data_IF_544170443721
#
_entry.id   IF_544170443721
#
_cell.length_a   1.000
_cell.length_b   1.000
_cell.length_c   1.000
_cell.angle_alpha   90.00
_cell.angle_beta   90.00
_cell.angle_gamma   90.00
#
_symmetry.space_group_name_H-M   'P 1'
#
loop_
_entity.id
_entity.type
_entity.pdbx_description
1 polymer ?
#
# COMPACT_ATOMS: atom_id res chain seq x y z
N UNK A 1 14.88 5.37 63.72
CA UNK A 1 14.30 4.47 62.66
C UNK A 1 13.78 5.37 61.38
N UNK A 2 14.84 5.09 60.50
CA UNK A 2 14.21 5.58 59.49
C UNK A 2 13.36 5.19 58.53
N UNK A 3 11.88 5.82 58.65
CA UNK A 3 11.21 5.45 57.65
C UNK A 3 11.41 5.27 56.10
N UNK A 4 10.99 4.22 55.39
CA UNK A 4 11.61 3.91 54.52
C UNK A 4 10.27 4.47 53.11
N UNK A 5 10.59 6.01 52.72
CA UNK A 5 9.73 6.29 51.74
C UNK A 5 9.71 5.46 50.74
N UNK A 6 8.19 4.80 50.67
CA UNK A 6 7.71 4.22 49.61
C UNK A 6 7.45 5.07 48.24
N UNK A 7 8.29 4.99 47.64
CA UNK A 7 8.18 5.44 46.12
C UNK A 7 5.97 4.99 45.57
N UNK A 8 5.79 5.63 45.93
CA UNK A 8 3.94 5.50 45.07
C UNK A 8 4.19 5.31 43.62
N UNK A 9 4.32 4.25 42.92
CA UNK A 9 4.25 4.24 41.77
C UNK A 9 3.31 4.47 41.33
N UNK A 10 3.66 5.72 40.10
CA UNK A 10 2.20 6.09 40.18
C UNK A 10 1.69 5.03 38.65
N UNK A 11 0.39 4.86 38.83
CA UNK A 11 0.24 3.94 37.78
C UNK A 11 -0.16 5.87 36.81
N UNK A 12 0.00 4.60 35.40
CA UNK A 12 -0.23 5.63 34.33
C UNK A 12 -1.79 4.93 33.83
N UNK A 13 -2.46 5.71 33.03
CA UNK A 13 -3.64 5.52 32.10
C UNK A 13 -3.29 5.11 30.48
N UNK A 14 -3.52 4.08 29.98
CA UNK A 14 -3.23 4.21 28.61
C UNK A 14 -4.73 3.92 27.90
N UNK A 15 -5.25 4.52 26.52
CA UNK A 15 -5.94 4.22 25.74
C UNK A 15 -5.65 3.95 24.31
N UNK A 16 -6.70 2.75 23.76
CA UNK A 16 -6.26 2.59 22.36
C UNK A 16 -8.26 2.92 21.89
N UNK A 17 -7.94 3.62 20.51
CA UNK A 17 -9.00 3.52 20.13
C UNK A 17 -8.66 3.06 18.49
N UNK A 18 -9.88 2.65 18.04
CA UNK A 18 -9.61 2.10 16.32
C UNK A 18 -10.96 2.05 16.17
N UNK A 19 -11.15 2.54 14.69
CA UNK A 19 -13.01 2.55 14.09
C UNK A 19 -12.32 1.74 12.93
N UNK A 20 -13.64 0.93 12.49
CA UNK A 20 -13.98 -0.01 11.20
C UNK A 20 -15.21 0.10 11.03
N UNK A 21 -15.97 -0.96 10.00
CA UNK A 21 -14.92 -1.40 9.26
C UNK A 21 -14.26 -0.53 7.94
N UNK A 22 -13.12 -0.44 7.73
CA UNK A 22 -13.39 0.47 6.93
C UNK A 22 -12.92 -0.37 5.43
N UNK A 23 -12.78 -1.21 5.37
CA UNK A 23 -12.69 -2.26 3.81
C UNK A 23 -14.35 -1.95 3.10
N UNK A 24 -14.90 -2.33 4.33
CA UNK A 24 -16.66 -2.88 4.26
C UNK A 24 -17.17 -1.38 3.61
N UNK A 25 -16.64 -0.29 3.87
CA UNK A 25 -17.19 1.21 3.48
C UNK A 25 -16.41 1.75 2.10
N UNK A 26 -15.06 0.91 1.83
CA UNK A 26 -14.18 1.57 0.78
C UNK A 26 -15.05 0.34 -0.40
N UNK A 27 -15.30 -0.64 0.13
CA UNK A 27 -15.96 -1.38 -1.26
C UNK A 27 -17.77 -0.84 -1.72
N UNK A 28 -18.48 0.10 -1.08
CA UNK A 28 -19.20 1.15 -1.71
C UNK A 28 -18.86 2.13 -2.80
N UNK A 29 -17.73 2.23 -2.95
CA UNK A 29 -16.71 3.36 -3.81
C UNK A 29 -16.71 2.20 -5.09
N UNK A 30 -17.09 3.07 -6.30
CA UNK A 30 -17.37 2.50 -7.43
C UNK A 30 -16.49 3.66 -8.69
N UNK A 31 -16.15 4.85 -8.46
CA UNK A 31 -15.13 5.20 -9.22
C UNK A 31 -14.08 5.96 -8.43
N UNK A 32 -12.65 5.98 -8.98
CA UNK A 32 -11.95 6.80 -8.15
C UNK A 32 -11.59 7.48 -7.40
N UNK A 33 -12.46 8.63 -8.20
CA UNK A 33 -12.58 9.73 -7.05
C UNK A 33 -13.84 9.14 -5.47
N UNK A 34 -14.63 8.03 -5.71
CA UNK A 34 -15.39 7.45 -4.25
C UNK A 34 -14.40 6.92 -3.81
N UNK A 35 -13.21 6.18 -4.18
CA UNK A 35 -12.50 5.58 -3.60
C UNK A 35 -11.47 6.07 -2.29
N UNK A 36 -11.10 7.55 -3.36
CA UNK A 36 -10.46 8.53 -2.41
C UNK A 36 -11.08 9.08 -1.37
N UNK A 37 -12.54 9.20 -2.06
CA UNK A 37 -13.44 9.90 -0.71
C UNK A 37 -14.08 9.26 0.06
N UNK A 38 -13.83 8.04 0.10
CA UNK A 38 -13.92 6.64 1.21
C UNK A 38 -12.97 6.71 2.11
N UNK A 39 -11.42 6.58 1.37
CA UNK A 39 -10.32 6.54 2.22
C UNK A 39 -10.26 7.80 3.13
N UNK A 40 -10.48 9.36 2.24
CA UNK A 40 -10.00 10.45 2.67
C UNK A 40 -10.99 10.55 4.18
N UNK A 41 -12.47 10.11 3.68
CA UNK A 41 -13.20 10.47 4.79
C UNK A 41 -12.96 9.57 6.46
N UNK A 42 -12.52 8.53 6.26
CA UNK A 42 -11.62 7.62 7.99
C UNK A 42 -10.21 8.42 8.33
N UNK A 43 -9.79 8.93 7.51
CA UNK A 43 -8.64 9.92 8.07
C UNK A 43 -8.89 11.18 8.49
N UNK A 44 -9.91 11.44 7.84
CA UNK A 44 -10.43 13.20 7.94
C UNK A 44 -11.38 12.78 9.70
N UNK A 45 -12.17 11.85 9.60
CA UNK A 45 -12.31 11.26 10.83
C UNK A 45 -11.68 11.25 12.41
N UNK A 46 -10.42 10.36 11.81
CA UNK A 46 -9.61 10.21 12.94
C UNK A 46 -8.62 11.41 13.28
N UNK A 47 -8.53 12.23 12.37
CA UNK A 47 -7.99 13.60 12.40
C UNK A 47 -8.75 14.53 13.07
N UNK A 48 -9.95 14.19 13.24
CA UNK A 48 -11.19 15.35 14.05
C UNK A 48 -10.82 14.49 15.25
N UNK A 49 -11.22 13.33 16.03
CA UNK A 49 -10.91 12.65 16.82
C UNK A 49 -9.28 12.83 17.78
N UNK A 50 -8.16 12.61 17.04
CA UNK A 50 -7.22 12.18 17.89
C UNK A 50 -6.66 14.47 17.83
N UNK A 51 -7.23 15.35 17.18
CA UNK A 51 -7.29 16.42 17.52
C UNK A 51 -7.17 17.01 18.81
N UNK A 52 -8.48 16.96 19.41
CA UNK A 52 -8.72 17.43 20.77
C UNK A 52 -8.12 16.39 21.58
N UNK A 53 -7.84 15.53 21.25
CA UNK A 53 -6.81 14.29 22.30
C UNK A 53 -5.43 14.93 22.41
N UNK A 54 -4.78 15.54 21.29
CA UNK A 54 -3.31 15.70 21.27
C UNK A 54 -3.08 17.41 21.69
N UNK A 55 -4.75 18.53 21.63
CA UNK A 55 -4.62 19.92 22.30
C UNK A 55 -4.65 19.27 23.72
N UNK A 56 -5.68 18.55 24.61
CA UNK A 56 -5.86 18.51 25.93
C UNK A 56 -4.31 17.34 26.26
N UNK A 57 -3.22 17.46 25.73
CA UNK A 57 -1.84 17.07 26.08
C UNK A 57 -1.42 15.53 25.89
N UNK A 58 -2.29 14.76 25.13
CA UNK A 58 -2.41 13.23 25.63
C UNK A 58 -0.97 12.77 24.41
N UNK A 59 -0.15 12.11 24.98
CA UNK A 59 1.14 11.85 24.59
C UNK A 59 0.87 10.37 23.99
N UNK A 60 1.21 10.58 22.22
CA UNK A 60 0.63 9.27 21.60
C UNK A 60 1.90 8.51 21.36
N UNK A 61 1.19 7.25 21.52
CA UNK A 61 2.73 6.23 21.60
C UNK A 61 2.65 5.36 20.12
N UNK A 62 1.86 5.42 19.57
CA UNK A 62 1.51 4.49 18.48
C UNK A 62 0.29 4.63 17.67
N UNK A 63 0.47 5.41 15.86
CA UNK A 63 1.15 5.99 15.62
C UNK A 63 1.44 7.58 16.48
N UNK A 64 2.88 7.76 16.30
CA UNK A 64 3.63 9.03 16.90
C UNK A 64 2.83 10.68 15.72
N UNK A 65 1.69 11.58 16.83
CA UNK A 65 1.43 12.42 16.20
C UNK A 65 2.05 13.66 16.45
N UNK A 66 2.32 14.31 15.24
CA UNK A 66 3.12 15.93 15.77
C UNK A 66 1.72 16.86 15.06
N UNK A 67 2.24 18.41 15.11
CA UNK A 67 1.01 19.53 15.08
C UNK A 67 1.24 19.48 13.08
N UNK A 68 2.67 18.64 12.54
CA UNK A 68 2.58 19.57 11.16
C UNK A 68 1.43 18.10 10.66
N UNK A 69 0.91 17.06 11.10
CA UNK A 69 0.44 16.17 10.12
C UNK A 69 -0.99 16.39 9.94
N UNK A 70 -1.95 17.49 11.37
CA UNK A 70 -2.68 18.74 11.60
C UNK A 70 -3.39 19.55 10.16
N UNK A 71 -2.00 19.94 9.00
CA UNK A 71 -1.85 20.66 8.40
C UNK A 71 -2.95 20.40 7.15
N UNK A 72 -3.26 21.16 6.09
CA UNK A 72 -4.06 20.93 5.33
C UNK A 72 -3.36 19.87 4.02
N UNK A 73 -4.22 18.79 3.58
CA UNK A 73 -3.62 17.77 2.90
C UNK A 73 -5.16 17.02 2.14
N UNK A 74 -4.75 16.78 0.99
CA UNK A 74 -5.81 16.32 0.16
C UNK A 74 -5.42 14.78 0.23
N UNK A 75 -4.57 14.36 0.76
CA UNK A 75 -4.09 12.79 0.95
C UNK A 75 -4.18 12.43 2.33
N UNK A 76 -5.38 11.23 2.53
CA UNK A 76 -5.70 10.84 4.17
C UNK A 76 -4.13 10.25 4.95
N UNK A 77 -3.72 10.76 6.07
CA UNK A 77 -2.68 10.81 6.48
C UNK A 77 -2.46 10.35 8.29
N UNK A 78 -3.97 10.19 8.32
CA UNK A 78 -4.09 9.41 10.01
C UNK A 78 -4.87 7.83 9.76
N UNK A 79 -3.81 7.16 10.00
CA UNK A 79 -4.30 5.80 10.24
C UNK A 79 -6.06 5.29 11.17
N UNK A 80 -6.25 4.70 11.13
CA UNK A 80 -7.03 3.95 11.63
C UNK A 80 -7.25 3.37 13.77
N UNK A 81 -6.19 2.96 13.81
CA UNK A 81 -5.58 2.83 15.25
C UNK A 81 -4.77 3.40 16.09
N UNK A 82 -5.10 3.87 17.15
CA UNK A 82 -4.07 4.91 18.05
C UNK A 82 -3.67 4.41 19.51
N UNK A 83 -2.83 4.61 20.12
CA UNK A 83 -2.27 3.96 21.66
C UNK A 83 -1.82 5.71 22.26
N UNK A 84 -2.33 6.17 23.27
CA UNK A 84 -1.98 7.09 24.17
C UNK A 84 -1.60 7.00 25.68
N UNK A 85 -1.35 8.01 26.21
CA UNK A 85 -1.04 8.04 27.71
C UNK A 85 -2.11 9.04 27.71
N UNK A 86 -2.89 8.93 28.88
CA UNK A 86 -3.89 9.69 29.24
C UNK A 86 -3.16 10.91 29.88
N UNK A 87 -4.12 12.29 30.52
CA UNK A 87 -4.14 13.28 30.95
C UNK A 87 -5.04 13.21 31.46
N UNK A 88 -5.05 14.36 32.96
CA UNK A 88 -5.99 14.64 33.78
C UNK A 88 -7.23 15.05 33.45
N UNK A 89 -7.30 15.65 32.06
CA UNK A 89 -8.39 15.71 31.26
C UNK A 89 -8.70 14.66 30.78
N UNK A 90 -8.13 13.30 29.98
CA UNK A 90 -8.44 12.33 29.49
C UNK A 90 -8.06 11.85 30.35
N UNK A 91 -8.80 11.17 31.12
CA UNK A 91 -8.74 10.05 32.07
C UNK A 91 -9.74 8.80 32.70
N UNK A 92 -10.37 8.71 31.48
CA UNK A 92 -11.81 7.36 31.42
C UNK A 92 -12.06 7.17 30.09
N UNK A 93 -12.77 6.06 29.74
CA UNK A 93 -13.10 5.46 28.68
C UNK A 93 -14.18 6.74 28.10
N UNK A 94 -15.29 6.90 29.23
CA UNK A 94 -16.47 7.90 29.19
C UNK A 94 -15.69 9.58 28.18
N UNK A 95 -14.86 10.04 28.74
CA UNK A 95 -14.01 11.08 27.85
C UNK A 95 -13.73 10.62 26.87
N UNK A 96 -12.86 9.67 26.18
CA UNK A 96 -12.74 9.60 25.09
C UNK A 96 -13.81 9.85 24.16
N UNK A 97 -14.94 8.52 24.86
CA UNK A 97 -16.03 8.11 23.92
C UNK A 97 -17.02 9.43 23.48
N UNK A 98 -16.91 10.32 24.56
CA UNK A 98 -17.82 11.56 24.48
C UNK A 98 -17.19 12.46 23.56
N UNK A 99 -15.21 12.46 23.16
CA UNK A 99 -14.80 13.31 22.08
C UNK A 99 -15.56 12.27 20.79
N UNK A 100 -15.50 11.11 20.51
CA UNK A 100 -15.97 10.41 19.02
C UNK A 100 -17.40 10.72 19.13
N UNK A 101 -18.05 10.91 19.88
CA UNK A 101 -19.37 10.76 19.85
C UNK A 101 -19.58 12.30 19.18
N UNK A 102 -19.13 13.49 19.51
CA UNK A 102 -19.54 14.76 19.25
C UNK A 102 -18.83 15.35 17.82
N UNK A 103 -17.88 14.00 17.52
CA UNK A 103 -17.29 14.28 15.79
C UNK A 103 -17.88 13.52 14.76
N UNK A 104 -18.62 12.64 15.85
CA UNK A 104 -19.57 11.46 14.84
C UNK A 104 -20.57 12.46 14.61
N UNK A 105 -21.57 13.13 15.60
CA UNK A 105 -22.16 14.11 15.33
C UNK A 105 -22.45 15.33 14.40
N UNK A 106 -21.26 15.97 14.61
CA UNK A 106 -20.40 16.72 13.59
C UNK A 106 -20.26 16.51 11.99
N UNK A 107 -20.03 15.65 12.07
CA UNK A 107 -19.74 14.70 10.47
C UNK A 107 -21.07 14.72 10.30
N UNK A 108 -22.18 13.66 11.21
CA UNK A 108 -23.54 13.80 10.80
C UNK A 108 -24.05 14.99 10.01
N UNK A 109 -23.65 16.04 10.85
CA UNK A 109 -24.81 17.02 10.48
C UNK A 109 -24.02 17.58 9.27
N UNK A 110 -22.84 17.31 9.13
CA UNK A 110 -22.25 18.20 7.28
C UNK A 110 -22.53 17.25 6.37
N UNK A 111 -22.83 16.14 6.72
CA UNK A 111 -23.60 14.74 5.74
C UNK A 111 -25.31 15.08 4.76
N UNK A 112 -25.69 15.16 6.43
CA UNK A 112 -27.03 15.86 6.52
C UNK A 112 -27.32 16.90 5.06
N UNK A 113 -26.52 18.54 5.52
CA UNK A 113 -26.66 19.32 4.87
C UNK A 113 -26.00 19.19 3.43
N UNK A 114 -24.70 18.64 3.27
CA UNK A 114 -24.20 17.68 1.85
C UNK A 114 -25.08 17.22 0.81
N UNK A 115 -26.36 16.12 1.75
CA UNK A 115 -26.43 15.15 1.11
C UNK A 115 -27.94 15.87 0.40
N UNK A 116 -28.48 17.09 1.23
CA UNK A 116 -29.42 17.90 1.32
C UNK A 116 -30.91 16.74 1.70
N UNK A 117 -30.63 16.32 2.95
CA UNK A 117 -31.25 15.11 3.44
C UNK A 117 -32.24 15.47 4.73
N UNK A 118 -33.78 15.41 4.86
CA UNK A 118 -34.30 15.61 5.45
C UNK A 118 -34.43 15.11 7.17
N UNK A 119 -33.50 15.03 7.65
CA UNK A 119 -33.32 14.03 8.57
C UNK A 119 -32.53 15.01 9.77
N UNK A 120 -33.32 14.37 11.20
CA UNK A 120 -33.18 15.17 12.16
C UNK A 120 -31.07 14.64 12.82
N UNK A 121 -30.57 15.42 13.34
CA UNK A 121 -28.90 15.03 13.90
C UNK A 121 -29.24 13.92 14.44
N UNK A 122 -30.22 13.36 15.22
CA UNK A 122 -29.95 12.03 16.08
C UNK A 122 -30.15 10.79 15.01
N UNK A 123 -30.97 10.93 14.00
CA UNK A 123 -31.36 10.00 12.99
C UNK A 123 -29.85 9.71 12.35
N UNK A 124 -29.24 10.94 12.04
CA UNK A 124 -27.88 10.75 11.14
C UNK A 124 -26.97 9.78 11.96
N UNK A 125 -26.53 10.30 13.09
CA UNK A 125 -26.32 10.04 13.85
C UNK A 125 -26.21 8.57 14.63
N UNK A 126 -26.77 7.86 14.65
CA UNK A 126 -27.50 6.75 15.05
C UNK A 126 -27.07 5.81 13.71
N UNK A 127 -27.21 6.27 12.62
CA UNK A 127 -26.75 5.71 11.14
C UNK A 127 -25.49 5.91 11.42
N UNK A 128 -24.83 7.05 11.40
CA UNK A 128 -22.97 6.48 11.36
C UNK A 128 -22.62 6.01 12.59
N UNK A 129 -23.30 5.86 13.47
CA UNK A 129 -23.03 4.79 14.80
C UNK A 129 -23.31 3.41 14.57
N UNK A 130 -24.19 3.19 13.88
CA UNK A 130 -24.11 1.91 13.20
C UNK A 130 -23.48 1.13 11.79
N UNK A 131 -22.81 2.28 11.38
CA UNK A 131 -21.54 1.87 9.99
C UNK A 131 -20.18 2.17 9.74
N UNK A 132 -20.15 2.77 11.60
CA UNK A 132 -18.73 3.20 11.75
C UNK A 132 -19.01 3.25 13.42
N UNK A 133 -18.31 1.76 13.69
CA UNK A 133 -17.07 1.49 14.80
C UNK A 133 -16.51 2.03 15.30
N UNK A 134 -16.51 2.21 16.54
CA UNK A 134 -14.85 2.76 16.91
C UNK A 134 -14.80 2.24 18.69
N UNK A 135 -14.30 1.76 18.85
CA UNK A 135 -13.64 0.65 19.80
C UNK A 135 -12.76 1.46 20.48
N UNK A 136 -13.23 1.56 22.16
CA UNK A 136 -11.93 2.38 23.54
C UNK A 136 -11.59 1.28 23.79
N UNK A 137 -10.07 1.15 23.78
CA UNK A 137 -10.14 0.42 25.40
C UNK A 137 -9.15 1.12 26.64
N UNK A 138 -8.91 1.04 27.58
CA UNK A 138 -8.27 1.20 28.47
C UNK A 138 -7.39 0.48 29.30
N UNK A 139 -6.43 0.79 29.27
CA UNK A 139 -5.59 -0.38 29.99
C UNK A 139 -4.36 0.52 31.15
N UNK A 140 -3.92 0.33 32.44
CA UNK A 140 -3.28 0.53 33.35
C UNK A 140 -2.00 -0.25 33.66
N UNK A 141 -1.04 0.95 33.79
CA UNK A 141 0.14 0.41 33.79
C UNK A 141 1.38 0.72 34.78
N UNK A 142 1.85 0.15 35.76
CA UNK A 142 3.09 0.95 37.00
C UNK A 142 4.03 1.24 35.89
N UNK A 143 4.30 0.86 34.95
CA UNK A 143 5.71 0.44 34.08
C UNK A 143 5.90 1.58 32.90
N UNK A 144 6.94 1.87 32.24
CA UNK A 144 7.50 2.75 31.31
C UNK A 144 7.16 1.98 30.12
N UNK A 145 7.52 0.93 29.90
CA UNK A 145 7.83 -0.34 29.26
C UNK A 145 6.08 0.17 28.09
N UNK A 146 6.84 1.68 27.12
CA UNK A 146 5.97 2.11 25.61
C UNK A 146 5.62 0.28 24.95
N UNK A 147 6.23 -0.14 25.09
CA UNK A 147 6.06 -1.63 24.04
C UNK A 147 5.56 -2.92 24.59
N UNK A 148 5.33 -3.11 25.71
CA UNK A 148 4.45 -4.00 26.33
C UNK A 148 3.52 -3.01 26.33
N UNK A 149 3.08 -2.31 26.66
CA UNK A 149 1.92 -1.01 26.44
C UNK A 149 1.45 -1.75 25.22
N UNK A 150 1.94 -0.97 24.29
CA UNK A 150 1.28 -0.62 22.79
C UNK A 150 0.64 -2.17 22.57
N UNK A 151 1.39 -3.29 22.44
CA UNK A 151 1.43 -5.04 21.81
C UNK A 151 0.14 -5.24 22.93
N UNK A 152 -0.07 -4.84 24.60
CA UNK A 152 -1.18 -5.46 25.02
C UNK A 152 -2.36 -4.50 25.03
N UNK A 153 -2.48 -3.11 24.36
CA UNK A 153 -3.70 -2.59 24.33
C UNK A 153 -4.14 -2.78 22.38
N UNK A 154 -3.02 -3.36 21.46
CA UNK A 154 -3.47 -3.51 19.41
C UNK A 154 -4.18 -5.06 20.10
N UNK A 155 -3.81 -6.00 20.89
CA UNK A 155 -4.19 -7.40 21.25
C UNK A 155 -5.74 -6.89 21.95
N UNK A 156 -6.01 -6.02 22.59
CA UNK A 156 -7.32 -5.81 23.17
C UNK A 156 -8.25 -5.19 21.93
N UNK A 157 -7.57 -4.03 21.26
CA UNK A 157 -8.26 -3.67 20.11
C UNK A 157 -9.19 -4.80 19.02
N UNK A 158 -7.83 -5.85 18.64
CA UNK A 158 -8.21 -6.56 17.54
C UNK A 158 -9.05 -7.56 18.42
N UNK A 159 -9.03 -7.82 19.79
CA UNK A 159 -10.51 -8.64 20.17
C UNK A 159 -11.40 -7.42 20.27
N UNK A 160 -11.71 -6.35 20.34
CA UNK A 160 -12.98 -5.61 20.40
C UNK A 160 -13.67 -5.53 19.14
N UNK A 161 -12.60 -5.74 17.85
CA UNK A 161 -13.08 -5.73 16.42
C UNK A 161 -13.77 -7.30 16.28
N UNK A 162 -13.15 -8.37 16.77
CA UNK A 162 -13.56 -9.27 16.16
C UNK A 162 -14.94 -9.74 16.78
N UNK A 163 -15.67 -8.81 17.60
CA UNK A 163 -16.78 -9.30 18.59
C UNK A 163 -18.29 -8.33 17.52
N UNK A 164 -17.79 -7.91 16.55
CA UNK A 164 -18.94 -7.65 16.12
C UNK A 164 -19.33 -8.12 14.85
N UNK A 165 -20.97 -8.11 14.83
CA UNK A 165 -21.28 -8.63 13.55
C UNK A 165 -21.90 -7.50 12.88
N UNK A 166 -21.49 -7.19 11.73
CA UNK A 166 -21.98 -6.35 10.77
C UNK A 166 -23.25 -6.43 9.85
N UNK A 167 -24.64 -5.86 9.86
CA UNK A 167 -25.63 -6.33 9.42
C UNK A 167 -25.67 -6.03 7.85
N UNK A 168 -25.70 -6.81 7.50
CA UNK A 168 -25.99 -7.03 5.75
C UNK A 168 -26.77 -6.34 5.05
N UNK A 169 -27.60 -5.71 5.56
CA UNK A 169 -28.96 -4.96 4.84
C UNK A 169 -29.40 -3.44 5.72
N UNK A 170 -28.85 -2.07 4.95
CA UNK A 170 -29.55 -1.06 5.10
C UNK A 170 -30.06 -0.68 3.32
N UNK A 171 -31.46 -0.34 3.63
CA UNK A 171 -32.16 0.34 2.45
C UNK A 171 -31.86 1.90 2.11
N UNK A 172 -30.57 2.66 2.91
CA UNK A 172 -29.89 3.49 2.82
C UNK A 172 -28.45 3.50 3.26
N UNK A 173 -27.89 3.83 1.95
CA UNK A 173 -26.39 3.37 1.97
C UNK A 173 -26.21 5.50 1.66
N UNK A 174 -26.13 6.13 2.75
CA UNK A 174 -25.63 7.69 2.80
C UNK A 174 -24.03 7.97 2.49
N UNK A 175 -23.25 6.98 2.92
CA UNK A 175 -21.69 7.01 2.70
C UNK A 175 -21.77 7.11 1.58
N UNK A 176 -22.03 5.85 0.95
CA UNK A 176 -21.59 5.25 -0.85
C UNK A 176 -22.23 6.75 -1.34
N UNK A 177 -23.72 7.67 -0.86
CA UNK A 177 -24.14 8.61 -1.73
C UNK A 177 -23.25 9.93 -1.20
N UNK A 178 -22.62 9.55 -0.27
CA UNK A 178 -21.52 10.69 -0.36
C UNK A 178 -19.94 10.79 -0.91
N UNK A 179 -19.89 9.45 -0.81
CA UNK A 179 -18.75 9.35 -1.89
C UNK A 179 -19.00 9.98 -3.45
N UNK A 180 -20.22 9.41 -3.95
CA UNK A 180 -20.55 10.02 -5.34
C UNK A 180 -20.84 11.04 -5.62
N UNK A 181 -20.43 11.63 -4.38
CA UNK A 181 -21.07 13.07 -5.06
C UNK A 181 -20.00 13.74 -5.90
N UNK A 182 -20.19 15.20 -6.42
CA UNK A 182 -18.94 15.85 -7.14
C UNK A 182 -17.66 16.28 -6.41
N UNK A 183 -16.69 15.83 -7.09
CA UNK A 183 -15.37 16.69 -6.68
C UNK A 183 -15.80 18.00 -5.52
N UNK A 184 -16.56 19.16 -6.47
CA UNK A 184 -16.38 20.10 -5.74
C UNK A 184 -17.45 20.06 -4.49
N UNK A 185 -18.33 19.36 -4.11
CA UNK A 185 -18.95 18.99 -2.92
C UNK A 185 -18.62 18.16 -1.74
N UNK A 186 -17.52 17.73 -2.20
CA UNK A 186 -16.74 16.69 -1.66
C UNK A 186 -15.43 17.45 -0.77
N UNK A 187 -14.85 18.50 -1.55
CA UNK A 187 -13.70 19.34 -1.29
C UNK A 187 -14.55 20.18 -0.53
N UNK A 188 -15.88 20.88 -0.15
CA UNK A 188 -16.59 21.26 0.61
C UNK A 188 -16.59 21.03 1.59
N UNK A 189 -17.37 19.20 1.47
CA UNK A 189 -17.84 18.44 2.85
C UNK A 189 -16.17 18.30 3.52
N UNK A 190 -15.37 18.15 3.26
CA UNK A 190 -13.63 17.95 4.01
C UNK A 190 -13.04 19.20 4.67
N UNK A 191 -13.52 20.45 3.80
CA UNK A 191 -13.10 21.49 3.88
C UNK A 191 -11.59 21.89 3.24
N UNK A 192 -11.47 20.70 1.79
CA UNK A 192 -10.46 20.98 0.96
C UNK A 192 -10.32 21.82 -0.45
N UNK A 193 -11.27 23.20 -0.24
CA UNK A 193 -11.41 24.08 -1.52
C UNK A 193 -10.53 24.75 -1.84
N UNK A 194 -9.40 25.01 -1.22
CA UNK A 194 -7.82 26.02 -1.54
C UNK A 194 -6.49 24.63 -1.89
N UNK A 195 -6.90 23.11 -1.96
CA UNK A 195 -6.32 22.30 -2.15
C UNK A 195 -6.66 21.93 -4.08
N UNK A 196 -5.62 21.00 -4.59
CA UNK A 196 -5.77 20.87 -5.69
C UNK A 196 -6.85 19.03 -5.69
N UNK A 197 -7.61 19.35 -6.23
CA UNK A 197 -8.28 18.43 -6.22
C UNK A 197 -8.32 16.94 -7.55
N UNK A 198 -9.43 15.84 -6.62
CA UNK A 198 -9.00 14.59 -7.24
C UNK A 198 -10.17 14.69 -8.19
N UNK A 199 -10.32 14.69 -9.36
CA UNK A 199 -11.27 14.86 -10.24
C UNK A 199 -11.67 13.77 -11.17
N UNK A 200 -10.06 13.18 -11.70
CA UNK A 200 -10.19 12.16 -11.94
C UNK A 200 -9.18 11.43 -12.23
N UNK A 201 -8.97 10.22 -12.56
CA UNK A 201 -7.66 9.78 -13.26
C UNK A 201 -7.22 10.54 -13.67
N UNK A 202 -5.67 11.17 -13.71
CA UNK A 202 -5.05 11.93 -14.72
C UNK A 202 -5.00 11.20 -15.79
N UNK A 203 -5.21 11.59 -16.85
CA UNK A 203 -5.55 11.29 -18.28
C UNK A 203 -4.45 10.37 -18.66
N UNK A 204 -4.61 9.20 -18.54
CA UNK A 204 -3.60 7.76 -18.25
C UNK A 204 -3.32 8.26 -19.69
N UNK A 205 -1.86 8.56 -19.83
CA UNK A 205 -1.20 8.56 -21.41
C UNK A 205 -1.60 7.61 -22.32
N UNK A 206 -2.06 7.64 -23.00
CA UNK A 206 -2.86 6.83 -24.44
C UNK A 206 -2.81 5.26 -23.82
N UNK A 207 -1.95 5.01 -23.10
CA UNK A 207 -2.36 3.07 -23.23
C UNK A 207 -3.52 2.31 -22.07
N UNK A 208 -4.22 2.92 -21.68
CA UNK A 208 -5.92 2.60 -21.17
C UNK A 208 -5.47 1.27 -20.31
N UNK A 209 -4.01 1.40 -19.97
CA UNK A 209 -3.82 0.54 -18.62
C UNK A 209 -3.41 1.19 -17.59
N UNK A 210 -4.00 1.36 -16.29
CA UNK A 210 -4.08 1.49 -15.03
C UNK A 210 -3.21 0.65 -13.95
N UNK A 211 -2.90 1.09 -13.15
CA UNK A 211 -2.54 0.68 -12.08
C UNK A 211 -2.81 0.89 -10.47
N UNK A 212 -3.02 0.18 -9.76
CA UNK A 212 -3.49 0.01 -8.45
C UNK A 212 -2.28 -0.44 -7.68
N UNK A 213 -1.83 0.15 -6.81
CA UNK A 213 -1.05 -0.39 -5.83
C UNK A 213 -1.07 -0.39 -4.53
N UNK A 214 -1.07 -1.75 -3.78
CA UNK A 214 -1.36 -1.13 -2.28
C UNK A 214 0.19 -1.49 -1.67
N UNK A 215 0.51 -0.71 -1.04
CA UNK A 215 2.13 -1.10 0.16
C UNK A 215 2.11 -0.85 1.30
N UNK A 216 2.95 -1.67 1.99
CA UNK A 216 2.65 -1.79 3.05
C UNK A 216 4.20 -2.15 3.92
N UNK A 217 4.38 -1.52 5.25
CA UNK A 217 5.69 -1.50 5.46
C UNK A 217 6.14 -3.33 6.41
N UNK A 218 7.44 -3.65 6.00
CA UNK A 218 7.78 -4.34 6.68
C UNK A 218 8.73 -4.36 8.06
N UNK A 219 8.68 -4.75 9.38
CA UNK A 219 9.41 -4.97 9.96
C UNK A 219 9.76 -3.33 10.96
N UNK A 220 8.46 -2.63 10.31
CA UNK A 220 8.47 -1.33 11.37
C UNK A 220 8.25 -0.97 12.35
N UNK A 221 6.86 -1.78 12.88
CA UNK A 221 6.59 -1.51 14.22
C UNK A 221 7.97 -2.20 15.48
N UNK A 222 8.83 -2.83 14.83
CA UNK A 222 10.15 -3.10 16.12
C UNK A 222 11.00 -2.22 16.03
N UNK A 223 11.12 -1.70 14.98
CA UNK A 223 12.13 -0.77 14.45
C UNK A 223 11.37 1.29 15.24
N UNK A 224 10.44 0.82 14.87
CA UNK A 224 9.86 2.47 15.48
C UNK A 224 9.50 2.15 16.52
N UNK A 225 9.47 1.30 17.34
CA UNK A 225 9.41 1.25 19.11
C UNK A 225 11.16 1.35 19.98
N UNK A 226 12.23 1.11 19.15
CA UNK A 226 13.61 1.71 19.57
C UNK A 226 14.02 2.63 18.85
N UNK A 227 13.76 3.21 18.03
CA UNK A 227 14.07 5.23 17.24
C UNK A 227 12.77 5.66 17.15
N UNK A 228 13.07 6.55 18.43
CA UNK A 228 11.77 7.56 17.82
C UNK A 228 12.07 8.69 16.82
N UNK A 229 13.15 8.77 15.95
CA UNK A 229 13.70 9.41 14.82
C UNK A 229 13.05 9.20 13.42
N UNK A 230 12.39 7.68 13.95
CA UNK A 230 11.99 6.58 12.75
C UNK A 230 10.65 7.68 12.10
N UNK A 231 9.78 7.53 12.90
CA UNK A 231 8.84 8.20 12.90
C UNK A 231 8.29 9.67 11.81
N UNK A 232 9.21 10.46 12.54
CA UNK A 232 9.60 11.92 11.67
C UNK A 232 10.56 11.35 10.36
N UNK A 233 11.22 11.01 10.51
CA UNK A 233 11.85 10.43 9.34
C UNK A 233 10.81 9.78 8.05
N UNK A 234 10.13 8.57 8.10
CA UNK A 234 9.06 8.51 7.52
C UNK A 234 7.95 9.36 6.95
N UNK A 235 7.83 10.06 8.15
CA UNK A 235 6.72 11.30 7.13
C UNK A 235 7.34 11.93 6.39
N UNK A 236 8.84 12.16 6.21
CA UNK A 236 9.71 12.59 5.16
C UNK A 236 9.43 11.75 3.90
N UNK A 237 9.66 9.96 4.53
CA UNK A 237 9.86 9.32 3.04
C UNK A 237 8.06 9.41 2.46
N UNK A 238 7.21 9.49 3.00
CA UNK A 238 5.66 9.88 2.29
C UNK A 238 5.40 10.94 1.46
N UNK A 239 6.14 12.38 2.27
CA UNK A 239 6.44 13.44 1.12
C UNK A 239 6.84 13.12 0.03
N UNK A 240 8.09 12.55 -0.01
CA UNK A 240 8.98 11.89 -1.36
C UNK A 240 8.10 10.94 -2.06
N UNK A 241 7.87 10.05 -1.50
CA UNK A 241 6.82 8.97 -2.58
C UNK A 241 5.56 9.86 -3.16
N UNK A 242 4.86 10.37 -2.23
CA UNK A 242 3.76 11.73 -2.96
C UNK A 242 4.46 12.42 -4.04
N UNK A 243 5.47 12.97 -4.24
CA UNK A 243 6.21 13.82 -5.24
C UNK A 243 6.52 12.81 -5.80
N UNK A 244 7.00 11.29 -5.80
CA UNK A 244 7.63 10.61 -7.19
C UNK A 244 6.68 10.38 -7.71
N UNK A 245 5.20 9.14 -7.24
CA UNK A 245 3.89 9.33 -7.62
C UNK A 245 3.63 10.21 -8.88
N UNK A 246 3.58 11.21 -8.10
CA UNK A 246 2.91 12.56 -9.18
C UNK A 246 3.74 13.09 -9.61
N UNK A 247 4.87 12.95 -10.08
CA UNK A 247 5.93 12.97 -10.84
C UNK A 247 5.70 12.19 -11.64
N UNK A 248 4.95 10.90 -11.54
CA UNK A 248 5.23 9.45 -12.70
C UNK A 248 3.78 9.74 -13.34
N UNK A 249 3.18 10.70 -12.85
CA UNK A 249 1.54 11.04 -13.29
C UNK A 249 0.28 10.26 -12.61
N UNK A 250 0.99 9.71 -11.35
CA UNK A 250 0.23 8.79 -10.55
C UNK A 250 -1.01 9.73 -9.95
N UNK A 251 -1.02 9.31 -8.45
CA UNK A 251 -1.79 9.81 -7.42
C UNK A 251 -1.70 8.94 -6.40
N UNK A 252 -1.67 9.69 -5.17
CA UNK A 252 -1.62 8.99 -4.04
C UNK A 252 -2.99 9.27 -3.28
N UNK A 253 -3.59 7.84 -3.43
CA UNK A 253 -5.00 7.78 -2.21
C UNK A 253 -4.64 7.70 -0.80
N UNK A 254 -3.96 7.00 -0.23
CA UNK A 254 -3.55 7.32 1.20
C UNK A 254 -2.22 6.91 1.53
N UNK A 255 -2.55 7.19 3.37
CA UNK A 255 -0.71 6.63 3.07
C UNK A 255 -0.81 7.37 4.94
N UNK A 256 -0.98 6.45 5.43
CA UNK A 256 -0.91 5.95 7.07
C UNK A 256 -0.03 5.29 7.42
N UNK A 257 1.05 6.01 8.11
CA UNK A 257 2.11 5.58 8.58
C UNK A 257 3.07 4.59 7.63
N UNK A 258 2.89 3.10 7.34
CA UNK A 258 3.28 2.40 6.52
C UNK A 258 2.69 1.71 5.86
N UNK A 259 1.58 1.61 6.02
CA UNK A 259 0.35 1.19 5.02
C UNK A 259 0.09 2.66 3.84
N UNK A 260 0.51 2.38 2.31
CA UNK A 260 0.51 3.35 1.46
C UNK A 260 -0.59 2.66 0.56
N UNK A 261 -1.33 3.44 -0.17
CA UNK A 261 -1.92 3.09 -2.02
C UNK A 261 -1.93 4.21 -2.25
N UNK A 262 -1.80 3.69 -3.72
CA UNK A 262 -1.81 4.94 -4.73
C UNK A 262 -2.23 4.29 -6.10
N UNK A 263 -2.57 5.02 -6.83
CA UNK A 263 -2.56 4.49 -8.60
C UNK A 263 -2.12 5.23 -9.36
N UNK A 264 -1.14 4.54 -10.45
CA UNK A 264 -0.63 5.60 -11.42
C UNK A 264 -0.80 4.81 -12.85
N UNK A 265 -0.35 5.20 -13.88
CA UNK A 265 -0.63 4.98 -15.26
C UNK A 265 0.47 4.07 -15.56
N UNK A 266 0.22 2.57 -16.19
CA UNK A 266 1.54 1.50 -16.86
C UNK A 266 2.56 1.81 -16.93
N UNK A 267 2.48 3.09 -17.59
CA UNK A 267 4.02 3.82 -18.44
C UNK A 267 3.38 5.02 -18.63
N UNK A 268 4.73 5.70 -18.48
CA UNK A 268 4.72 7.27 -18.20
C UNK A 268 5.47 8.15 -19.74
N UNK A 269 5.84 7.10 -20.55
CA UNK A 269 6.49 7.78 -21.52
C UNK A 269 7.81 7.31 -21.09
N UNK A 270 8.64 7.59 -20.42
CA UNK A 270 9.87 7.29 -19.73
C UNK A 270 10.18 5.85 -19.04
N UNK A 271 9.07 5.50 -18.19
CA UNK A 271 9.70 4.65 -16.77
C UNK A 271 8.22 3.36 -17.01
N UNK A 272 8.09 2.63 -16.73
CA UNK A 272 7.38 1.67 -16.54
C UNK A 272 6.76 1.68 -14.71
N UNK A 273 6.01 1.06 -14.33
CA UNK A 273 5.70 0.98 -12.73
C UNK A 273 6.60 0.34 -11.94
N UNK A 274 7.51 -0.78 -12.25
CA UNK A 274 8.28 -1.31 -11.62
C UNK A 274 9.81 -0.11 -11.18
N UNK A 275 10.17 0.49 -12.26
CA UNK A 275 10.65 1.53 -12.11
C UNK A 275 10.50 2.86 -10.85
N UNK A 276 9.33 3.15 -11.08
CA UNK A 276 8.76 4.12 -9.96
C UNK A 276 9.10 2.99 -8.63
N UNK A 277 8.95 1.64 -8.36
CA UNK A 277 8.47 1.33 -7.55
C UNK A 277 9.82 1.10 -6.72
N UNK A 278 11.10 0.95 -8.16
CA UNK A 278 12.36 0.47 -7.50
C UNK A 278 12.79 1.86 -7.56
N UNK A 279 12.58 3.22 -7.35
CA UNK A 279 12.47 4.36 -7.01
C UNK A 279 12.16 5.02 -6.05
N UNK A 280 10.86 4.66 -5.05
CA UNK A 280 10.83 4.50 -3.85
C UNK A 280 11.41 3.72 -3.27
N UNK A 281 11.78 2.24 -3.32
CA UNK A 281 12.65 2.06 -2.51
C UNK A 281 13.93 2.66 -2.12
N UNK A 282 14.02 3.28 -3.14
CA UNK A 282 15.74 3.96 -2.78
C UNK A 282 15.45 5.40 -2.04
N UNK A 283 14.18 5.52 -2.43
CA UNK A 283 13.99 6.86 -1.44
C UNK A 283 13.81 6.45 0.16
N UNK A 284 12.82 5.46 0.59
CA UNK A 284 12.96 4.45 1.69
C UNK A 284 14.41 4.56 2.12
N UNK A 285 15.29 3.77 1.18
CA UNK A 285 16.78 3.76 1.84
C UNK A 285 17.67 4.96 2.12
N UNK A 286 17.55 5.61 1.67
CA UNK A 286 18.30 7.27 1.57
C UNK A 286 17.25 7.86 2.95
N UNK A 287 16.26 7.62 3.19
CA UNK A 287 15.46 8.46 4.95
C UNK A 287 15.99 7.33 6.25
N UNK A 288 16.03 6.18 5.67
CA UNK A 288 16.73 5.08 7.05
C UNK A 288 18.14 5.42 6.95
N UNK A 289 18.97 6.00 6.09
CA UNK A 289 20.57 6.39 6.62
C UNK A 289 20.50 7.03 7.57
N UNK A 290 21.72 6.53 8.24
CA UNK A 290 22.00 6.94 9.88
C UNK A 290 21.02 6.41 11.40
N UNK A 291 19.97 5.71 10.42
CA UNK A 291 19.49 5.03 12.16
C UNK A 291 19.91 3.67 12.35
N UNK A 292 20.12 3.81 13.92
CA UNK A 292 20.54 2.32 13.94
C UNK A 292 19.75 1.41 13.96
N UNK A 293 19.95 0.72 13.24
CA UNK A 293 19.09 -0.68 12.77
C UNK A 293 19.60 -1.68 13.33
N UNK A 294 19.24 -2.79 14.26
CA UNK A 294 20.07 -3.48 14.98
C UNK A 294 19.56 -4.53 14.12
N UNK A 295 18.53 -5.26 13.61
CA UNK A 295 17.77 -6.42 13.03
C UNK A 295 16.72 -6.01 11.65
N UNK A 296 16.99 -6.81 10.92
CA UNK A 296 15.70 -6.77 9.92
C UNK A 296 15.22 -5.34 8.93
N UNK A 297 16.19 -4.70 8.36
CA UNK A 297 16.08 -3.74 7.87
C UNK A 297 14.27 -3.13 7.34
N UNK A 298 13.65 -2.03 7.92
CA UNK A 298 12.70 -2.16 7.09
C UNK A 298 12.60 -1.77 5.65
N UNK A 299 11.32 -2.51 4.98
CA UNK A 299 11.17 -2.46 3.85
C UNK A 299 9.52 -2.31 3.45
N UNK A 300 9.60 -2.48 1.82
CA UNK A 300 8.25 -2.29 1.71
C UNK A 300 7.84 -3.41 0.89
N UNK A 301 6.60 -4.33 1.35
CA UNK A 301 6.05 -4.97 0.52
C UNK A 301 5.02 -4.23 -0.59
N UNK A 302 5.03 -4.90 -1.72
CA UNK A 302 3.64 -4.41 -2.64
C UNK A 302 2.83 -5.34 -3.18
N UNK A 303 1.52 -4.75 -3.14
CA UNK A 303 0.52 -5.54 -3.93
C UNK A 303 0.03 -4.57 -5.18
N UNK A 304 0.12 -5.51 -6.32
CA UNK A 304 0.18 -4.45 -8.08
C UNK A 304 -0.57 -5.10 -8.86
N UNK A 305 -2.09 -4.68 -9.01
CA UNK A 305 -2.63 -4.92 -9.82
C UNK A 305 -2.84 -4.03 -11.06
N UNK A 306 -2.41 -4.53 -12.02
CA UNK A 306 -2.53 -4.11 -13.57
C UNK A 306 -3.86 -4.25 -14.41
N UNK A 307 -5.18 -3.60 -14.48
CA UNK A 307 -5.73 -3.85 -15.20
C UNK A 307 -6.17 -2.81 -16.32
N UNK A 308 -7.12 -3.23 -17.53
CA UNK A 308 -7.66 -2.10 -18.77
C UNK A 308 -8.27 -0.77 -17.82
N UNK A 309 -8.36 0.41 -18.19
CA UNK A 309 -8.65 1.58 -17.41
C UNK A 309 -10.49 1.27 -17.25
N UNK A 310 -11.31 0.65 -18.12
CA UNK A 310 -12.43 0.45 -17.56
C UNK A 310 -12.82 -0.79 -16.81
N UNK A 311 -11.99 -1.76 -16.52
CA UNK A 311 -12.24 -2.52 -15.83
C UNK A 311 -12.65 -1.90 -14.27
N UNK A 312 -13.74 -2.64 -13.55
CA UNK A 312 -13.95 -2.13 -12.42
C UNK A 312 -12.87 -1.44 -11.39
N UNK A 313 -12.41 -0.40 -10.98
CA UNK A 313 -11.92 0.14 -10.16
C UNK A 313 -11.85 -1.00 -8.61
N UNK A 314 -12.80 -0.59 -8.59
CA UNK A 314 -13.27 -1.54 -6.93
C UNK A 314 -12.20 -2.75 -6.75
N UNK A 315 -12.54 -3.43 -7.62
CA UNK A 315 -12.22 -5.11 -8.08
C UNK A 315 -10.75 -4.97 -8.26
N UNK A 316 -10.21 -3.72 -8.86
CA UNK A 316 -8.66 -3.91 -9.22
C UNK A 316 -7.99 -3.35 -7.98
N UNK A 317 -8.66 -2.39 -6.61
CA UNK A 317 -8.55 -2.20 -5.51
C UNK A 317 -7.93 -3.74 -4.79
N UNK A 318 -9.27 -3.95 -4.66
CA UNK A 318 -9.72 -5.67 -3.71
C UNK A 318 -7.75 -6.57 -4.39
N UNK A 319 -8.13 -6.63 -5.64
CA UNK A 319 -6.76 -7.60 -6.63
C UNK A 319 -5.67 -6.83 -5.82
N UNK A 320 -5.08 -5.53 -5.65
CA UNK A 320 -4.08 -5.14 -4.96
C UNK A 320 -3.93 -5.67 -3.67
N UNK A 321 -4.82 -5.79 -2.70
CA UNK A 321 -4.85 -6.05 -1.22
C UNK A 321 -4.37 -7.80 -1.68
N UNK A 322 -5.07 -8.26 -1.95
CA UNK A 322 -5.26 -9.81 -1.73
C UNK A 322 -3.76 -10.21 -2.62
N UNK A 323 -3.05 -9.22 -3.15
CA UNK A 323 -1.74 -9.59 -4.00
C UNK A 323 -0.32 -8.63 -2.39
N UNK A 324 -0.75 -8.05 -2.03
CA UNK A 324 -0.39 -7.42 -0.65
C UNK A 324 -0.35 -8.79 0.49
N UNK A 325 -1.45 -8.41 1.08
CA UNK A 325 -1.45 -10.27 1.51
C UNK A 325 -0.57 -11.21 0.71
N UNK A 326 -0.69 -11.79 -0.03
CA UNK A 326 0.26 -12.61 -0.63
C UNK A 326 1.48 -12.43 -0.59
N UNK A 327 2.12 -10.89 -0.51
CA UNK A 327 3.08 -10.55 -0.36
C UNK A 327 4.05 -10.27 1.28
N UNK A 328 2.81 -10.01 1.82
CA UNK A 328 2.90 -10.56 3.51
C UNK A 328 3.12 -11.64 4.01
N UNK A 329 2.77 -12.57 3.68
CA UNK A 329 2.81 -14.11 3.75
C UNK A 329 4.11 -14.70 3.10
N UNK A 330 4.89 -14.13 2.26
CA UNK A 330 6.26 -14.48 1.72
C UNK A 330 7.19 -14.84 3.07
N UNK A 331 8.31 -15.70 2.77
CA UNK A 331 9.52 -15.82 3.65
C UNK A 331 10.17 -14.69 3.46
N UNK A 332 10.48 -14.23 4.39
CA UNK A 332 11.73 -12.50 4.13
C UNK A 332 10.86 -11.49 3.57
N UNK A 333 9.59 -11.20 2.96
CA UNK A 333 8.79 -10.47 2.85
C UNK A 333 9.42 -9.44 1.57
N UNK A 334 9.44 -8.14 1.76
CA UNK A 334 10.22 -7.24 0.75
C UNK A 334 10.13 -7.47 -0.39
N UNK A 335 8.77 -8.00 -1.08
CA UNK A 335 8.62 -8.21 -2.67
C UNK A 335 7.40 -7.78 -3.22
N UNK A 336 7.59 -7.45 -4.50
CA UNK A 336 6.42 -7.25 -5.24
C UNK A 336 5.66 -8.20 -6.04
N UNK A 337 4.46 -8.79 -4.99
CA UNK A 337 3.48 -9.42 -5.97
C UNK A 337 2.36 -8.90 -7.20
N UNK A 338 2.52 -9.21 -8.03
CA UNK A 338 2.00 -8.34 -9.48
C UNK A 338 0.84 -9.40 -10.45
N UNK A 339 -0.16 -8.52 -10.65
CA UNK A 339 -0.82 -9.40 -11.58
C UNK A 339 -1.28 -8.21 -12.71
N UNK A 340 -1.77 -8.84 -13.77
CA UNK A 340 -1.75 -7.79 -15.14
C UNK A 340 -2.79 -8.98 -15.83
N UNK A 341 -3.92 -7.76 -16.05
CA UNK A 341 -5.06 -8.68 -16.32
C UNK A 341 -5.14 -7.90 -17.27
N UNK A 342 -5.67 -8.49 -18.98
CA UNK A 342 -5.57 -7.77 -20.46
C UNK A 342 -7.09 -7.41 -20.42
N UNK A 343 -7.63 -6.99 -21.40
CA UNK A 343 -8.88 -6.52 -22.08
C UNK A 343 -9.67 -8.00 -22.12
N UNK A 344 -8.95 -9.11 -22.47
CA UNK A 344 -9.51 -10.40 -23.12
C UNK A 344 -9.83 -10.55 -21.65
N UNK A 345 -9.55 -10.80 -19.96
CA UNK A 345 -9.58 -11.22 -19.53
C UNK A 345 -8.61 -12.62 -18.79
N UNK A 346 -7.63 -12.53 -20.01
CA UNK A 346 -6.56 -13.03 -19.63
C UNK A 346 -5.66 -12.51 -18.51
N UNK A 347 -4.75 -13.25 -17.67
CA UNK A 347 -4.32 -13.07 -16.56
C UNK A 347 -2.87 -13.33 -16.76
N UNK A 348 -1.77 -12.99 -16.24
CA UNK A 348 -0.10 -12.81 -16.00
C UNK A 348 0.36 -12.58 -14.86
N UNK A 349 1.29 -13.07 -14.13
CA UNK A 349 1.59 -12.33 -12.69
C UNK A 349 2.43 -13.27 -12.10
N UNK A 350 3.11 -12.55 -11.05
CA UNK A 350 4.34 -13.08 -10.33
C UNK A 350 4.71 -12.43 -8.90
N UNK A 351 6.00 -13.11 -8.38
CA UNK A 351 6.54 -12.24 -7.16
C UNK A 351 8.00 -12.04 -7.20
N UNK A 352 8.10 -10.54 -7.49
CA UNK A 352 9.39 -9.99 -7.47
C UNK A 352 10.22 -10.07 -6.21
N UNK A 353 11.27 -10.93 -5.69
CA UNK A 353 11.52 -10.45 -4.38
C UNK A 353 12.89 -9.11 -4.75
N UNK A 354 12.90 -9.13 -3.30
CA UNK A 354 13.91 -7.82 -3.38
C UNK A 354 14.77 -7.65 -2.29
N UNK A 355 14.66 -8.59 -1.44
CA UNK A 355 15.33 -8.80 -0.14
C UNK A 355 16.33 -9.08 -0.70
N UNK A 356 17.58 -9.68 0.94
CA UNK A 356 18.92 -9.49 0.29
C UNK A 356 19.08 -10.91 -0.39
N UNK A 357 20.20 -10.66 -1.40
CA UNK A 357 20.40 -12.24 -2.21
C UNK A 357 19.71 -11.92 -3.56
N UNK A 358 18.45 -11.26 -3.92
CA UNK A 358 17.89 -10.62 -4.98
C UNK A 358 17.94 -9.57 -5.64
N UNK A 359 18.71 -8.41 -5.28
CA UNK A 359 18.70 -7.10 -5.50
C UNK A 359 19.08 -7.07 -7.29
N UNK A 360 19.82 -8.02 -6.97
CA UNK A 360 20.76 -8.06 -8.49
C UNK A 360 19.56 -8.79 -9.97
N UNK A 361 19.03 -9.42 -8.92
CA UNK A 361 17.49 -9.87 -9.97
C UNK A 361 16.64 -8.78 -10.35
N UNK A 362 16.09 -8.48 -9.04
CA UNK A 362 15.39 -7.21 -9.39
C UNK A 362 15.47 -5.91 -10.37
N UNK A 363 17.49 -5.60 -9.96
CA UNK A 363 17.74 -4.70 -11.35
C UNK A 363 17.96 -5.32 -12.71
N UNK A 364 17.87 -6.67 -12.41
CA UNK A 364 17.83 -7.34 -14.32
C UNK A 364 16.56 -7.23 -14.40
N UNK A 365 15.97 -7.31 -13.94
CA UNK A 365 14.40 -7.66 -14.34
C UNK A 365 14.11 -5.73 -14.80
N UNK A 366 14.79 -4.79 -14.39
CA UNK A 366 14.17 -3.03 -14.43
C UNK A 366 14.84 -3.24 -16.17
N UNK A 367 16.50 -3.53 -16.25
CA UNK A 367 17.08 -3.48 -17.68
C UNK A 367 16.56 -4.21 -18.69
N UNK A 368 15.82 -5.64 -18.04
CA UNK A 368 15.45 -6.39 -19.14
C UNK A 368 13.81 -5.34 -19.81
N UNK A 369 13.02 -4.90 -18.99
CA UNK A 369 12.15 -4.08 -19.12
C UNK A 369 12.53 -2.62 -20.10
N UNK A 370 13.49 -1.54 -19.57
CA UNK A 370 14.05 -1.13 -20.58
C UNK A 370 15.18 -1.41 -22.00
N UNK A 371 15.46 -2.55 -22.21
CA UNK A 371 16.04 -2.79 -23.07
C UNK A 371 15.14 -3.33 -24.15
N UNK A 372 13.65 -3.62 -23.67
CA UNK A 372 12.26 -4.17 -24.54
C UNK A 372 12.13 -2.89 -25.21
N UNK A 373 11.92 -1.83 -25.12
CA UNK A 373 11.35 -0.92 -26.15
C UNK A 373 12.50 -0.78 -27.16
N UNK A 374 13.07 -1.33 -27.16
CA UNK A 374 14.59 -0.98 -28.37
C UNK A 374 14.25 -2.46 -29.51
N UNK A 375 13.40 -3.23 -28.86
CA UNK A 375 12.95 -4.67 -29.63
C UNK A 375 11.31 -4.39 -30.22
N UNK A 376 11.52 -5.08 -31.16
CA UNK A 376 10.23 -5.99 -32.22
C UNK A 376 9.27 -6.18 -31.18
N UNK A 377 8.19 -6.08 -31.05
CA UNK A 377 6.99 -7.15 -30.95
C UNK A 377 6.92 -8.42 -31.08
N UNK A 378 7.49 -8.37 -32.17
CA UNK A 378 6.95 -9.86 -33.21
C UNK A 378 8.51 -10.96 -32.74
N UNK A 379 9.58 -10.07 -32.09
CA UNK A 379 10.94 -10.57 -31.52
C UNK A 379 10.58 -10.98 -30.08
N UNK A 380 10.00 -9.89 -29.22
CA UNK A 380 9.49 -10.27 -27.87
C UNK A 380 8.25 -11.88 -28.03
N UNK A 381 7.50 -11.76 -28.82
CA UNK A 381 6.38 -12.63 -28.50
C UNK A 381 6.72 -14.12 -28.90
N UNK A 382 7.92 -14.28 -30.09
CA UNK A 382 8.90 -15.19 -30.52
C UNK A 382 9.40 -15.41 -29.11
N UNK A 383 10.22 -15.01 -28.53
CA UNK A 383 10.77 -15.31 -27.25
C UNK A 383 10.29 -16.11 -26.03
N UNK A 384 8.99 -15.36 -26.20
CA UNK A 384 7.74 -16.11 -24.76
C UNK A 384 7.45 -17.23 -25.31
N UNK A 385 7.31 -17.50 -26.47
CA UNK A 385 6.74 -18.76 -27.06
C UNK A 385 8.10 -19.57 -26.99
N UNK A 386 9.11 -19.63 -26.88
CA UNK A 386 10.28 -19.87 -27.22
C UNK A 386 10.65 -20.73 -25.78
N UNK A 387 10.42 -20.08 -24.94
CA UNK A 387 10.23 -20.37 -23.21
C UNK A 387 9.97 -21.62 -22.90
N UNK A 388 8.50 -21.23 -23.54
CA UNK A 388 7.25 -22.72 -23.31
C UNK A 388 8.05 -23.78 -24.11
N UNK A 389 8.09 -23.61 -25.14
CA UNK A 389 8.67 -24.62 -26.11
C UNK A 389 9.22 -25.54 -25.75
N UNK A 390 10.72 -24.65 -25.12
CA UNK A 390 11.71 -25.74 -24.94
C UNK A 390 11.72 -26.07 -23.22
N UNK A 391 10.42 -25.72 -22.60
CA UNK A 391 10.62 -26.29 -21.16
C UNK A 391 10.69 -27.27 -20.75
N UNK A 392 10.69 -28.60 -21.16
CA UNK A 392 11.70 -29.60 -20.84
C UNK A 392 13.17 -29.65 -20.93
N UNK A 393 13.91 -29.33 -22.62
CA UNK A 393 15.08 -29.15 -21.63
C UNK A 393 15.76 -28.15 -21.24
N UNK A 394 15.27 -26.52 -21.16
CA UNK A 394 15.53 -25.86 -20.32
C UNK A 394 15.56 -26.11 -18.68
N UNK A 395 14.54 -26.98 -18.14
CA UNK A 395 14.41 -27.96 -16.92
C UNK A 395 15.77 -28.71 -16.57
N UNK A 396 15.93 -29.75 -17.51
CA UNK A 396 17.22 -29.91 -17.67
C UNK A 396 18.71 -28.94 -17.16
N UNK A 397 18.50 -28.21 -18.24
CA UNK A 397 19.76 -27.67 -17.95
C UNK A 397 19.75 -26.52 -16.57
N UNK A 398 19.38 -26.04 -16.39
CA UNK A 398 19.07 -25.20 -14.91
C UNK A 398 19.23 -25.83 -13.85
N UNK A 399 18.60 -27.40 -13.98
CA UNK A 399 19.03 -28.42 -12.60
C UNK A 399 20.41 -28.79 -13.09
N UNK A 400 21.40 -28.48 -13.73
CA UNK A 400 22.70 -28.85 -14.00
C UNK A 400 23.85 -28.00 -12.84
N UNK A 401 24.69 -28.46 -12.11
CA UNK A 401 25.78 -27.38 -11.89
C UNK A 401 26.75 -26.28 -13.20
N UNK A 402 26.45 -26.70 -14.21
CA UNK A 402 27.34 -25.90 -15.27
C UNK A 402 26.21 -25.17 -15.99
N UNK A 403 25.27 -25.40 -16.03
CA UNK A 403 23.89 -24.32 -16.55
C UNK A 403 24.15 -23.42 -17.07
N UNK A 404 24.86 -22.42 -16.62
CA UNK A 404 25.05 -21.12 -17.55
C UNK A 404 25.80 -21.98 -18.66
N UNK A 405 26.74 -22.67 -19.00
CA UNK A 405 27.53 -23.35 -20.23
C UNK A 405 26.83 -23.89 -21.27
N UNK A 406 25.93 -24.62 -20.18
CA UNK A 406 24.64 -25.11 -21.11
C UNK A 406 23.52 -24.63 -21.74
N UNK A 407 23.04 -23.86 -21.06
CA UNK A 407 22.54 -22.52 -21.50
C UNK A 407 23.20 -21.44 -22.51
N UNK A 408 24.52 -21.69 -22.48
CA UNK A 408 24.84 -20.78 -23.94
C UNK A 408 24.69 -21.57 -25.49
N UNK A 409 25.67 -22.90 -24.82
CA UNK A 409 25.32 -23.92 -26.16
C UNK A 409 24.10 -24.13 -26.12
N UNK A 410 22.85 -24.40 -25.44
CA UNK A 410 21.28 -24.27 -26.26
C UNK A 410 20.91 -23.07 -26.70
N UNK A 411 21.11 -22.10 -26.13
CA UNK A 411 21.09 -20.48 -27.16
C UNK A 411 21.48 -20.72 -28.74
N UNK A 412 22.99 -20.99 -28.70
CA UNK A 412 23.48 -20.70 -29.93
C UNK A 412 23.29 -21.70 -30.91
N UNK A 413 22.52 -22.87 -30.17
CA UNK A 413 22.27 -23.99 -31.58
C UNK A 413 21.09 -23.81 -32.19
N UNK A 414 20.01 -22.63 -31.27
CA UNK A 414 18.59 -23.14 -31.46
C UNK A 414 18.30 -21.34 -32.00
N UNK A 415 19.37 -20.26 -31.93
CA UNK A 415 18.89 -19.65 -32.32
C UNK A 415 20.28 -18.83 -33.30
N UNK A 416 19.53 -18.59 -34.70
CA UNK A 416 20.46 -17.93 -35.81
C UNK A 416 21.47 -16.62 -35.67
N UNK A 417 22.62 -17.06 -35.66
CA UNK A 417 23.23 -15.68 -35.29
C UNK A 417 23.20 -14.33 -36.24
N UNK A 418 22.61 -14.92 -37.66
CA UNK A 418 22.60 -14.22 -38.84
C UNK A 418 21.66 -13.39 -38.67
N UNK A 419 19.83 -13.91 -38.16
CA UNK A 419 18.78 -13.07 -37.67
C UNK A 419 18.86 -12.42 -36.36
N UNK A 420 19.10 -13.28 -35.34
CA UNK A 420 19.39 -12.73 -33.90
C UNK A 420 20.53 -11.98 -33.43
N UNK A 421 22.02 -11.78 -34.05
CA UNK A 421 23.06 -10.86 -33.45
C UNK A 421 22.43 -9.88 -33.26
N UNK A 422 21.34 -8.94 -33.46
CA UNK A 422 20.96 -7.80 -32.84
C UNK A 422 20.11 -7.77 -31.44
N UNK A 423 19.85 -8.46 -31.26
CA UNK A 423 18.72 -9.27 -29.80
C UNK A 423 20.09 -9.64 -29.11
N UNK A 424 21.21 -9.82 -29.47
CA UNK A 424 22.03 -10.61 -28.34
C UNK A 424 22.25 -10.03 -27.12
N UNK A 425 22.09 -9.10 -26.77
CA UNK A 425 22.33 -8.54 -25.79
C UNK A 425 20.72 -8.90 -24.78
N UNK A 426 19.90 -8.66 -25.24
CA UNK A 426 18.38 -8.75 -24.61
C UNK A 426 18.35 -10.25 -24.21
N UNK A 427 18.92 -11.42 -25.31
CA UNK A 427 18.99 -12.64 -24.67
C UNK A 427 19.95 -13.14 -23.80
N UNK A 428 21.45 -12.44 -23.64
CA UNK A 428 22.07 -12.50 -22.78
C UNK A 428 21.94 -12.17 -21.09
N UNK A 429 20.45 -10.98 -20.98
CA UNK A 429 19.94 -10.92 -20.01
C UNK A 429 19.01 -11.62 -19.26
N UNK A 430 18.54 -12.58 -20.20
CA UNK A 430 17.60 -13.35 -20.01
C UNK A 430 18.07 -14.95 -19.76
N UNK A 431 19.30 -15.23 -20.14
CA UNK A 431 19.83 -16.37 -19.70
C UNK A 431 20.41 -16.10 -18.77
N UNK A 432 21.38 -14.92 -18.05
CA UNK A 432 21.18 -14.25 -16.96
C UNK A 432 20.16 -14.17 -16.08
N UNK A 433 19.48 -13.98 -16.02
CA UNK A 433 17.61 -13.95 -15.11
C UNK A 433 17.43 -15.11 -14.85
N UNK A 434 17.52 -16.01 -15.77
CA UNK A 434 16.85 -17.76 -15.84
C UNK A 434 18.45 -18.29 -14.49
N UNK A 435 19.68 -17.87 -14.94
CA UNK A 435 20.90 -18.79 -13.87
C UNK A 435 20.76 -18.02 -12.63
N UNK A 436 20.09 -16.37 -12.21
CA UNK A 436 19.78 -16.37 -11.15
C UNK A 436 18.68 -16.58 -10.63
N UNK A 437 17.47 -16.68 -10.81
CA UNK A 437 16.55 -17.33 -10.73
C UNK A 437 16.32 -19.03 -10.19
N UNK A 438 17.23 -19.10 -11.04
CA UNK A 438 17.34 -20.83 -10.87
C UNK A 438 18.25 -21.33 -9.84
N UNK A 439 18.93 -20.33 -9.06
CA UNK A 439 20.07 -20.55 -7.82
C UNK A 439 18.78 -20.74 -6.62
N UNK A 440 17.63 -20.17 -6.48
CA UNK A 440 16.88 -20.01 -5.13
C UNK A 440 15.56 -21.17 -5.16
N UNK A 441 15.45 -21.08 -6.90
CA UNK A 441 13.66 -22.10 -6.62
C UNK A 441 13.86 -22.69 -7.77
N UNK A 442 12.98 -24.31 -7.79
CA UNK A 442 12.91 -24.81 -8.75
C UNK A 442 13.33 -24.33 -10.22
N UNK A 443 13.86 -25.25 -11.61
CA UNK A 443 13.55 -25.12 -12.56
C UNK A 443 12.73 -24.94 -12.85
N UNK A 444 11.28 -25.43 -12.96
CA UNK A 444 9.61 -24.97 -13.56
C UNK A 444 9.13 -23.68 -12.89
N UNK A 445 9.83 -23.05 -11.58
CA UNK A 445 9.10 -22.13 -11.29
C UNK A 445 10.12 -20.74 -11.74
N UNK A 446 11.36 -21.18 -12.30
CA UNK A 446 11.96 -20.39 -12.55
C UNK A 446 11.56 -19.78 -14.09
N UNK A 447 11.31 -20.84 -14.86
CA UNK A 447 11.00 -20.67 -16.34
C UNK A 447 9.25 -20.10 -16.99
N UNK A 448 8.69 -20.53 -15.52
CA UNK A 448 7.45 -20.33 -15.34
C UNK A 448 7.33 -18.44 -14.93
N UNK A 449 8.04 -17.95 -14.30
CA UNK A 449 8.42 -16.63 -13.33
C UNK A 449 9.21 -15.95 -14.83
N UNK A 450 9.77 -16.51 -15.85
CA UNK A 450 10.43 -15.65 -16.44
C UNK A 450 9.06 -16.01 -17.62
N UNK A 451 9.08 -16.99 -18.24
CA UNK A 451 7.47 -16.60 -19.17
C UNK A 451 6.63 -15.83 -18.74
N UNK A 452 6.21 -15.31 -17.08
CA UNK A 452 4.88 -14.27 -17.30
C UNK A 452 5.25 -12.95 -17.23
N UNK A 453 6.78 -12.84 -16.97
CA UNK A 453 7.56 -12.03 -16.59
C UNK A 453 7.44 -11.36 -18.39
N UNK A 454 8.13 -12.40 -19.39
CA UNK A 454 7.96 -11.73 -20.25
C UNK A 454 6.76 -11.35 -21.40
N UNK A 455 5.64 -12.28 -20.95
CA UNK A 455 4.32 -11.16 -21.15
C UNK A 455 3.93 -10.42 -21.00
N UNK A 456 4.64 -10.06 -19.50
CA UNK A 456 4.18 -9.03 -18.93
C UNK A 456 5.07 -7.25 -20.00
N UNK A 457 5.99 -8.08 -20.51
CA UNK A 457 6.89 -7.33 -21.21
C UNK A 457 6.30 -6.55 -22.73
N UNK A 458 6.01 -8.25 -23.39
CA UNK A 458 5.44 -8.07 -24.14
C UNK A 458 4.15 -7.33 -24.71
N UNK A 459 3.29 -7.04 -23.32
CA UNK A 459 2.33 -6.60 -23.49
C UNK A 459 2.33 -5.31 -23.37
N UNK A 460 3.49 -4.97 -22.27
CA UNK A 460 3.92 -3.29 -22.25
C UNK A 460 4.57 -2.55 -23.33
N UNK A 461 5.37 -3.27 -24.30
CA UNK A 461 5.76 -2.54 -25.15
C UNK A 461 4.39 -2.62 -26.67
N UNK A 462 3.52 -3.41 -26.45
CA UNK A 462 2.56 -3.73 -27.50
C UNK A 462 1.48 -2.30 -26.71
N UNK A 463 1.00 -2.05 -25.55
CA UNK A 463 0.42 -0.85 -25.41
C UNK A 463 1.23 0.03 -25.95
N UNK A 464 2.51 0.81 -25.62
CA UNK A 464 3.16 1.50 -25.72
C UNK A 464 3.41 2.12 -26.80
N UNK A 465 3.29 0.73 -27.82
CA UNK A 465 3.69 1.22 -29.55
C UNK A 465 2.18 1.48 -30.24
N UNK A 466 1.30 1.24 -30.07
CA UNK A 466 -0.02 1.10 -30.20
C UNK A 466 -0.94 2.58 -29.67
N UNK A 467 -0.44 3.22 -28.39
CA UNK A 467 -1.12 4.08 -28.00
C UNK A 467 -0.67 5.40 -28.77
#
# INVERSE_FOLDING_TARGET
>A
MKFKKYNMVSIKKYFGITFGPIDRVLSYAKSTRSIWASSYFFSDLAKRIVKPLSDAGCKFLKPSVNKKMFGPSSVGRFPDQYVFEGTDRISSIETVREICDNVLCDVGNRMVRCLGLNLNKDQMFDYLRRKIKIYIVEYESEGDDSVAVVKAIQNMLSCAECRDIYPDIERNNYLSNLFEKKIFDLKNFFGLMDLKGFDSLPEVASNHYVVFVKADGDNFGKNLALNKDLSDRFQTFGEKLRESVEDYGGQVIYQGGDDISFYAPLYNGNEDIFCLLSGLDNELVKCLNGVNITDNVPSLSYGVAISYEKHPMAETRQRAEELLENAKDKQGKNCIVWELRKHSGQTSGGVIKKGPGNERLFVAIIDLIARSFSETQMFLHSVTFWLKRYEQPLQYILSQDNRETLLENFVKNNFNESIHDQHKTYFDSIKQMLCMESENNAPNDSIDYMHDLLRYVEHLVSVVNNG
#
